data_IF_291278839978
#
_entry.id   IF_291278839978
#
_cell.length_a   1.000
_cell.length_b   1.000
_cell.length_c   1.000
_cell.angle_alpha   90.00
_cell.angle_beta   90.00
_cell.angle_gamma   90.00
#
_symmetry.space_group_name_H-M   'P 1'
#
loop_
_entity.id
_entity.type
_entity.pdbx_description
1 polymer ?
#
# COMPACT_ATOMS: atom_id res chain seq x y z
N UNK A 1 1.93 27.14 -30.68
CA UNK A 1 1.33 26.45 -30.55
C UNK A 1 1.73 25.62 -28.83
N UNK A 2 0.35 24.90 -28.12
CA UNK A 2 0.65 24.07 -26.79
C UNK A 2 1.64 23.25 -27.26
N UNK A 3 2.71 23.23 -26.46
CA UNK A 3 2.97 21.79 -26.40
C UNK A 3 3.08 21.43 -24.55
N UNK A 4 3.22 20.33 -24.50
CA UNK A 4 2.82 19.21 -22.99
C UNK A 4 3.98 18.56 -22.91
N UNK A 5 4.68 18.20 -22.21
CA UNK A 5 5.15 17.06 -21.66
C UNK A 5 5.00 16.55 -20.65
N UNK A 6 5.12 14.84 -20.38
CA UNK A 6 4.87 14.17 -19.35
C UNK A 6 5.90 13.10 -19.51
N UNK A 7 5.85 12.42 -18.15
CA UNK A 7 6.95 11.33 -18.05
C UNK A 7 8.01 11.73 -17.56
N UNK A 8 9.36 10.89 -17.04
CA UNK A 8 10.04 11.30 -16.87
C UNK A 8 11.88 10.68 -17.78
N UNK A 9 12.78 11.65 -17.26
CA UNK A 9 13.63 11.53 -18.43
C UNK A 9 15.34 11.70 -17.22
N UNK A 10 15.96 10.54 -18.07
CA UNK A 10 17.25 11.21 -17.21
C UNK A 10 18.19 10.00 -17.17
N UNK A 11 19.74 10.29 -16.65
CA UNK A 11 21.01 8.61 -16.44
C UNK A 11 20.38 7.66 -15.33
N UNK A 12 19.50 8.51 -14.21
CA UNK A 12 18.80 7.21 -13.29
C UNK A 12 17.46 6.95 -13.50
N UNK A 13 16.78 7.47 -14.36
CA UNK A 13 15.41 7.23 -14.79
C UNK A 13 15.65 5.84 -15.39
N UNK A 14 14.37 4.77 -15.35
CA UNK A 14 14.26 3.56 -16.03
C UNK A 14 12.67 3.14 -15.90
N UNK A 15 12.77 2.27 -17.03
CA UNK A 15 11.32 1.78 -17.23
C UNK A 15 10.24 2.65 -17.57
N UNK A 16 10.73 4.14 -17.91
CA UNK A 16 9.84 5.57 -18.14
C UNK A 16 10.01 5.70 -19.40
N UNK A 17 9.16 6.89 -20.00
CA UNK A 17 9.60 7.41 -21.16
C UNK A 17 8.64 8.85 -20.72
N UNK A 18 9.76 9.73 -21.20
CA UNK A 18 9.50 11.53 -21.85
C UNK A 18 8.69 11.59 -22.75
N UNK A 19 7.75 12.21 -22.58
CA UNK A 19 6.83 12.52 -24.20
C UNK A 19 6.66 13.89 -24.47
N UNK A 20 7.11 14.41 -25.22
CA UNK A 20 6.38 15.71 -25.75
C UNK A 20 5.82 16.03 -26.66
N UNK A 21 4.61 16.24 -26.69
CA UNK A 21 3.54 16.09 -27.56
C UNK A 21 3.00 17.75 -27.97
N UNK A 22 3.45 17.86 -29.40
CA UNK A 22 2.74 19.69 -29.89
C UNK A 22 1.67 19.04 -30.88
N UNK A 23 0.67 19.60 -31.08
CA UNK A 23 -0.74 19.57 -32.26
C UNK A 23 -0.57 20.29 -33.42
N UNK A 24 -0.25 19.69 -34.35
CA UNK A 24 0.03 20.35 -35.47
C UNK A 24 -1.36 20.54 -36.50
N UNK A 25 -1.28 21.76 -37.07
CA UNK A 25 -2.70 21.36 -38.30
C UNK A 25 -2.60 20.71 -39.54
N UNK A 26 -1.39 20.09 -39.70
CA UNK A 26 -0.80 19.38 -41.25
C UNK A 26 0.05 18.74 -40.98
N UNK A 27 0.49 17.76 -41.72
CA UNK A 27 1.79 17.37 -42.05
C UNK A 27 1.97 15.67 -41.69
N UNK A 28 0.32 15.42 -40.83
CA UNK A 28 0.58 13.79 -40.30
C UNK A 28 0.83 13.80 -38.98
N UNK A 29 1.73 12.27 -38.68
CA UNK A 29 2.16 12.04 -37.04
C UNK A 29 3.46 12.27 -36.86
N UNK A 30 4.16 12.82 -37.04
CA UNK A 30 6.02 13.04 -36.90
C UNK A 30 6.29 12.41 -35.32
N UNK A 31 7.23 11.47 -35.78
CA UNK A 31 7.39 10.61 -34.49
C UNK A 31 9.07 11.17 -34.60
N UNK A 32 9.53 11.20 -33.03
CA UNK A 32 10.65 11.33 -32.83
C UNK A 32 11.55 10.37 -31.57
N UNK A 33 11.64 9.12 -32.18
CA UNK A 33 12.27 8.17 -31.21
C UNK A 33 13.50 8.40 -30.89
N UNK A 34 14.47 8.73 -29.34
CA UNK A 34 15.45 7.97 -28.94
C UNK A 34 15.18 7.00 -27.42
N UNK A 35 15.53 6.24 -27.47
CA UNK A 35 15.29 5.11 -26.46
C UNK A 35 16.79 4.32 -26.48
N UNK A 36 16.89 3.96 -25.46
CA UNK A 36 18.05 2.85 -25.11
C UNK A 36 17.64 1.05 -25.56
N UNK A 37 16.77 1.09 -26.19
CA UNK A 37 16.13 -0.01 -26.23
C UNK A 37 15.70 0.07 -27.90
N UNK A 38 16.52 1.34 -28.94
CA UNK A 38 15.53 1.25 -30.07
C UNK A 38 16.00 -0.03 -30.95
N UNK A 39 17.13 -0.35 -30.75
CA UNK A 39 16.91 -2.09 -31.81
C UNK A 39 16.20 -3.31 -31.57
N UNK A 40 15.93 -3.00 -30.21
CA UNK A 40 14.83 -4.39 -30.58
C UNK A 40 13.80 -3.72 -30.57
N UNK A 41 13.43 -3.02 -29.90
CA UNK A 41 11.64 -2.70 -30.10
C UNK A 41 11.32 -0.77 -30.38
N UNK A 42 11.95 -0.63 -31.01
CA UNK A 42 11.89 0.90 -31.88
C UNK A 42 10.81 0.53 -32.76
N UNK A 43 10.75 -0.22 -33.90
CA UNK A 43 9.00 -0.11 -34.31
C UNK A 43 8.19 -0.14 -33.75
N UNK A 44 8.12 -1.19 -32.59
CA UNK A 44 7.05 -1.55 -31.58
C UNK A 44 6.45 0.03 -30.82
N UNK A 45 7.49 0.45 -30.34
CA UNK A 45 7.20 1.54 -29.55
C UNK A 45 6.58 2.60 -30.59
N UNK A 46 7.24 3.09 -31.51
CA UNK A 46 6.38 3.66 -32.67
C UNK A 46 5.41 3.57 -33.46
N UNK A 47 4.78 2.35 -33.18
CA UNK A 47 3.77 1.79 -33.79
C UNK A 47 2.63 2.05 -32.30
N UNK A 48 2.45 1.61 -31.17
CA UNK A 48 2.63 1.66 -30.19
C UNK A 48 2.06 3.36 -30.10
N UNK A 49 2.64 4.25 -30.39
CA UNK A 49 2.64 5.40 -29.92
C UNK A 49 1.56 6.01 -31.29
N UNK A 50 1.51 5.63 -32.55
CA UNK A 50 0.42 6.05 -33.79
C UNK A 50 -0.62 5.69 -33.42
N UNK A 51 -1.04 4.02 -32.89
CA UNK A 51 -2.32 3.60 -32.82
C UNK A 51 -2.90 4.57 -31.21
N UNK A 52 -1.87 4.90 -29.71
CA UNK A 52 -3.02 5.74 -29.34
C UNK A 52 -2.98 7.14 -29.77
N UNK A 53 -1.91 7.98 -30.65
CA UNK A 53 -2.81 9.15 -31.13
C UNK A 53 -3.89 9.28 -31.96
N UNK A 54 -3.88 7.53 -32.93
CA UNK A 54 -5.23 7.42 -33.69
C UNK A 54 -6.26 7.53 -33.12
N UNK A 55 -6.22 6.20 -31.77
CA UNK A 55 -7.14 6.69 -30.16
C UNK A 55 -7.95 7.40 -30.28
N UNK A 56 -6.78 8.98 -29.75
CA UNK A 56 -7.34 10.22 -29.40
C UNK A 56 -8.24 10.83 -30.39
N UNK A 57 -7.85 10.52 -32.02
CA UNK A 57 -8.30 11.21 -33.08
C UNK A 57 -6.95 11.95 -33.38
N UNK A 58 -6.04 12.07 -32.63
CA UNK A 58 -4.76 12.98 -33.43
C UNK A 58 -4.36 12.64 -34.26
N UNK A 59 -4.38 13.63 -36.07
CA UNK A 59 -4.07 13.08 -37.00
C UNK A 59 -2.98 13.53 -37.54
N UNK A 60 -2.62 15.47 -36.54
CA UNK A 60 -1.63 15.63 -37.06
C UNK A 60 -0.88 16.47 -35.81
N UNK A 61 -0.04 16.04 -35.28
CA UNK A 61 0.95 16.16 -34.42
C UNK A 61 2.78 15.74 -34.51
N UNK A 62 3.26 16.45 -33.82
CA UNK A 62 4.82 15.60 -33.26
C UNK A 62 5.22 15.56 -32.09
N UNK A 63 5.41 13.84 -31.97
CA UNK A 63 5.23 13.28 -30.71
C UNK A 63 7.32 13.34 -30.73
N UNK A 64 7.84 13.84 -29.86
CA UNK A 64 8.86 13.54 -29.12
C UNK A 64 9.32 12.77 -28.35
N UNK A 65 9.98 11.82 -28.48
CA UNK A 65 10.19 10.79 -27.39
C UNK A 65 11.46 10.39 -26.57
N UNK A 66 11.67 10.03 -25.33
CA UNK A 66 12.97 9.84 -24.77
C UNK A 66 12.83 8.68 -23.79
N UNK A 67 12.95 7.60 -24.36
CA UNK A 67 12.78 5.88 -23.54
C UNK A 67 14.09 5.61 -23.47
N UNK A 68 13.45 5.22 -21.96
CA UNK A 68 14.65 4.66 -21.12
C UNK A 68 13.98 2.99 -20.51
N UNK A 69 13.24 2.90 -21.76
CA UNK A 69 12.90 0.75 -21.41
C UNK A 69 11.39 0.98 -20.87
N UNK A 70 10.82 1.65 -21.67
CA UNK A 70 9.41 1.88 -20.67
C UNK A 70 8.79 0.26 -21.43
N UNK A 71 7.81 0.23 -20.49
CA UNK A 71 6.32 -0.97 -20.69
C UNK A 71 5.62 -0.24 -21.75
N UNK A 72 4.44 -0.87 -22.22
CA UNK A 72 3.69 -0.31 -22.85
C UNK A 72 2.86 0.71 -21.88
N UNK A 73 2.43 -0.15 -21.00
CA UNK A 73 1.35 0.56 -20.47
C UNK A 73 1.40 1.89 -19.82
N UNK A 74 3.14 1.91 -19.73
CA UNK A 74 3.79 3.27 -18.93
C UNK A 74 3.50 4.11 -20.45
N UNK A 75 3.70 3.43 -21.75
CA UNK A 75 4.16 4.48 -23.05
C UNK A 75 2.45 4.69 -22.71
N UNK A 76 1.80 3.78 -23.07
CA UNK A 76 -0.25 4.55 -22.93
C UNK A 76 -0.43 5.71 -22.19
N UNK A 77 -0.01 5.51 -20.68
CA UNK A 77 -0.12 6.67 -19.82
C UNK A 77 0.40 8.07 -20.18
N UNK A 78 1.95 8.01 -20.29
CA UNK A 78 2.85 9.19 -20.74
C UNK A 78 1.38 9.66 -21.65
N UNK A 79 1.42 9.27 -22.73
CA UNK A 79 0.65 9.54 -24.10
C UNK A 79 -0.69 10.27 -23.32
N UNK A 80 -1.25 9.40 -23.09
CA UNK A 80 -3.03 9.99 -22.28
C UNK A 80 -2.74 11.19 -21.66
N UNK A 81 -1.91 10.97 -20.78
CA UNK A 81 -1.72 12.43 -19.98
C UNK A 81 -1.15 13.80 -20.86
N UNK A 82 -0.63 13.34 -21.68
CA UNK A 82 -0.19 14.36 -22.69
C UNK A 82 -1.48 15.00 -23.75
N UNK A 83 -2.14 13.71 -23.58
CA UNK A 83 -3.20 14.62 -25.08
C UNK A 83 -4.61 15.02 -23.77
N UNK A 84 -4.81 14.51 -22.71
CA UNK A 84 -4.98 15.03 -22.49
C UNK A 84 -5.18 16.56 -21.60
N UNK A 85 -3.89 16.93 -21.46
CA UNK A 85 -3.54 18.36 -20.83
C UNK A 85 -3.43 19.35 -22.11
N UNK A 86 -3.59 18.67 -23.55
CA UNK A 86 -3.62 19.47 -24.63
C UNK A 86 -5.20 19.71 -25.17
N UNK A 87 -6.52 18.70 -25.04
CA UNK A 87 -7.10 18.32 -25.95
C UNK A 87 -8.23 18.97 -24.96
N UNK A 88 -8.23 18.64 -23.43
CA UNK A 88 -9.42 18.31 -22.43
C UNK A 88 -10.29 17.52 -22.76
N UNK A 89 -9.91 16.40 -23.23
CA UNK A 89 -10.99 14.78 -23.64
C UNK A 89 -10.87 14.60 -22.09
N UNK A 90 -12.43 13.93 -22.39
CA UNK A 90 -12.52 12.83 -21.16
C UNK A 90 -12.00 11.23 -21.76
N UNK A 91 -12.17 11.32 -22.70
CA UNK A 91 -11.46 9.92 -23.47
C UNK A 91 -10.41 9.42 -22.71
N UNK A 92 -10.24 7.77 -22.60
CA UNK A 92 -9.63 7.71 -21.52
C UNK A 92 -8.80 6.03 -22.61
N UNK A 93 -7.43 5.76 -22.37
CA UNK A 93 -7.07 4.43 -23.31
C UNK A 93 -6.85 3.51 -21.72
N UNK A 94 -7.50 1.95 -22.00
CA UNK A 94 -7.77 1.53 -20.77
C UNK A 94 -7.26 0.08 -21.17
N UNK A 95 -5.60 -0.13 -20.38
CA UNK A 95 -5.35 -1.31 -20.79
C UNK A 95 -5.87 -2.90 -20.58
N UNK A 96 -5.97 -3.73 -21.16
CA UNK A 96 -6.05 -5.06 -20.39
C UNK A 96 -6.37 -5.59 -19.17
N UNK A 97 -7.65 -5.57 -18.59
CA UNK A 97 -6.54 -6.59 -17.05
C UNK A 97 -6.07 -7.80 -17.07
N UNK A 98 -5.11 -7.82 -16.60
CA UNK A 98 -4.40 -8.87 -16.62
C UNK A 98 -4.80 -10.18 -15.21
N UNK A 99 -5.12 -11.46 -15.99
CA UNK A 99 -5.85 -12.34 -15.27
C UNK A 99 -5.70 -12.40 -13.93
N UNK A 100 -3.73 -12.56 -13.67
CA UNK A 100 -3.53 -12.42 -12.79
C UNK A 100 -3.69 -11.57 -11.55
N UNK A 101 -4.46 -10.65 -11.80
CA UNK A 101 -4.36 -9.01 -10.81
C UNK A 101 -6.08 -9.10 -10.75
N UNK A 102 -6.77 -10.23 -10.56
CA UNK A 102 -7.88 -10.13 -10.16
C UNK A 102 -8.36 -10.97 -9.27
N UNK A 103 -7.41 -11.78 -8.13
CA UNK A 103 -7.57 -11.84 -6.94
C UNK A 103 -7.93 -11.03 -6.23
N UNK A 104 -8.69 -11.07 -4.65
CA UNK A 104 -9.54 -10.64 -3.76
C UNK A 104 -8.37 -10.06 -2.42
N UNK A 105 -8.95 -9.27 -1.66
CA UNK A 105 -8.51 -9.10 -0.44
C UNK A 105 -9.02 -9.15 0.75
N UNK A 106 -8.68 -9.52 1.69
CA UNK A 106 -9.73 -9.95 3.21
C UNK A 106 -9.36 -9.00 4.26
N UNK A 107 -10.29 -8.68 5.41
CA UNK A 107 -10.35 -8.14 6.49
C UNK A 107 -8.80 -8.32 7.15
N UNK A 108 -8.71 -9.39 7.71
CA UNK A 108 -8.00 -10.25 8.64
C UNK A 108 -6.45 -10.41 8.12
N UNK A 109 -6.40 -10.22 6.72
CA UNK A 109 -5.19 -10.96 5.96
C UNK A 109 -3.97 -9.37 6.84
N UNK A 110 -2.49 -10.31 6.43
CA UNK A 110 -1.89 -9.89 7.22
C UNK A 110 -1.22 -8.35 6.46
N UNK A 111 -0.98 -7.19 7.31
CA UNK A 111 -0.07 -6.35 6.70
C UNK A 111 0.65 -6.04 7.38
N UNK A 112 2.15 -7.02 7.65
CA UNK A 112 3.39 -6.17 7.98
C UNK A 112 3.69 -5.46 7.94
N UNK A 113 4.26 -5.74 6.42
CA UNK A 113 4.78 -4.83 5.70
C UNK A 113 4.42 -4.53 4.62
N UNK A 114 4.34 -2.91 4.17
CA UNK A 114 3.66 -2.17 3.21
C UNK A 114 4.49 -1.38 2.55
N UNK A 115 4.58 -1.40 0.99
CA UNK A 115 5.65 -0.46 0.39
C UNK A 115 5.23 0.30 -0.40
N UNK A 116 5.84 1.60 -0.12
CA UNK A 116 5.46 2.82 -1.00
C UNK A 116 6.13 2.97 -2.21
N UNK A 117 5.30 3.00 -2.98
CA UNK A 117 5.36 3.23 -4.44
C UNK A 117 5.17 4.75 -4.96
N UNK A 118 6.20 5.45 -5.29
CA UNK A 118 5.86 7.27 -5.61
C UNK A 118 4.62 6.76 -7.17
N UNK A 119 3.29 7.09 -7.52
CA UNK A 119 2.69 7.06 -8.49
C UNK A 119 3.20 7.19 -9.56
N UNK A 120 4.22 8.07 -9.91
CA UNK A 120 5.05 8.44 -10.91
C UNK A 120 6.28 7.99 -11.46
N UNK A 121 6.63 7.26 -10.73
CA UNK A 121 7.62 6.34 -10.65
C UNK A 121 7.68 4.71 -11.51
N UNK A 122 7.60 4.60 -12.59
CA UNK A 122 7.15 3.13 -12.92
C UNK A 122 8.17 2.20 -12.78
N UNK A 123 9.08 2.63 -12.86
CA UNK A 123 10.52 1.47 -12.67
C UNK A 123 10.70 1.27 -11.33
N UNK A 124 10.07 1.62 -10.38
CA UNK A 124 9.37 0.77 -8.88
C UNK A 124 8.04 -0.47 -8.93
N UNK A 125 7.38 0.28 -9.95
CA UNK A 125 6.37 -1.22 -9.74
C UNK A 125 6.36 -2.42 -10.18
N UNK A 126 7.24 -2.45 -11.34
CA UNK A 126 7.82 -3.83 -12.31
C UNK A 126 8.34 -4.94 -11.14
N UNK A 127 9.15 -4.19 -9.78
CA UNK A 127 9.92 -5.31 -9.41
C UNK A 127 9.30 -5.48 -7.70
N UNK A 128 8.56 -4.79 -7.05
CA UNK A 128 7.77 -4.44 -5.78
C UNK A 128 7.03 -5.80 -5.50
N UNK A 129 6.47 -6.23 -6.28
CA UNK A 129 6.08 -8.08 -5.92
C UNK A 129 6.74 -8.91 -5.48
N UNK A 130 8.13 -9.03 -6.33
CA UNK A 130 8.94 -9.61 -6.18
C UNK A 130 9.71 -9.98 -4.66
N UNK A 131 9.75 -8.79 -3.97
CA UNK A 131 10.00 -9.00 -2.56
C UNK A 131 9.11 -9.28 -1.51
N UNK A 132 7.76 -10.07 -2.18
CA UNK A 132 6.70 -10.60 -1.29
C UNK A 132 6.12 -9.29 -0.29
N UNK A 133 5.97 -8.26 -0.20
CA UNK A 133 5.30 -7.42 0.50
C UNK A 133 4.03 -7.52 1.19
N UNK A 134 3.42 -8.00 2.46
CA UNK A 134 2.01 -7.82 2.02
C UNK A 134 1.15 -7.04 1.86
N UNK A 135 1.30 -5.56 1.23
CA UNK A 135 1.17 -4.33 0.91
C UNK A 135 1.88 -3.70 -0.47
N UNK A 136 1.09 -3.32 -1.11
CA UNK A 136 2.15 -2.46 -2.36
C UNK A 136 1.00 -0.99 -2.45
N UNK A 137 1.47 0.26 -1.71
CA UNK A 137 0.61 1.23 -1.75
C UNK A 137 0.86 2.24 -3.26
N UNK A 138 0.62 2.21 -3.70
CA UNK A 138 0.86 2.91 -5.20
C UNK A 138 0.49 4.80 -4.62
N UNK A 139 1.26 5.19 -4.73
CA UNK A 139 1.43 6.85 -3.51
C UNK A 139 0.67 8.14 -4.92
N UNK A 140 -0.11 8.49 -4.50
CA UNK A 140 -0.50 9.68 -5.18
C UNK A 140 -0.33 10.77 -4.80
N UNK A 141 0.37 11.26 -3.60
CA UNK A 141 0.06 11.93 -2.67
C UNK A 141 1.38 12.91 -2.69
N UNK A 142 2.02 12.76 -0.87
CA UNK A 142 3.45 13.37 -1.08
C UNK A 142 4.47 13.03 -1.85
N UNK A 143 4.62 12.00 -2.26
CA UNK A 143 5.62 11.79 -3.48
C UNK A 143 5.81 11.99 -4.60
N UNK A 144 4.33 12.14 -5.17
CA UNK A 144 4.36 13.30 -6.20
C UNK A 144 3.72 14.43 -6.01
N UNK A 145 4.73 15.26 -7.26
CA UNK A 145 4.43 16.85 -7.47
C UNK A 145 3.15 17.19 -7.48
N UNK A 146 2.77 18.48 -7.42
CA UNK A 146 1.37 18.63 -7.19
C UNK A 146 1.12 18.53 -8.88
N UNK A 147 2.01 19.25 -9.92
CA UNK A 147 1.98 19.45 -11.18
C UNK A 147 1.81 17.51 -11.88
N UNK A 148 2.11 16.99 -11.16
CA UNK A 148 2.27 15.58 -11.65
C UNK A 148 1.12 14.66 -11.89
N UNK A 149 0.43 14.94 -10.52
CA UNK A 149 -0.45 14.10 -10.30
C UNK A 149 -1.94 13.69 -11.24
N UNK A 150 -2.17 14.34 -12.33
CA UNK A 150 -3.30 13.73 -12.94
C UNK A 150 -2.24 12.76 -14.05
N UNK A 151 -1.38 12.90 -13.99
CA UNK A 151 -0.23 11.61 -15.39
C UNK A 151 0.02 10.97 -14.22
N UNK A 152 0.32 10.62 -12.57
CA UNK A 152 0.73 9.76 -11.94
C UNK A 152 -0.84 9.10 -11.65
N UNK A 153 -2.03 9.65 -11.62
CA UNK A 153 -3.24 8.94 -11.40
C UNK A 153 -3.35 7.66 -12.63
N UNK A 154 -3.61 8.51 -13.52
CA UNK A 154 -3.20 7.61 -15.17
C UNK A 154 -2.16 6.31 -15.09
N UNK A 155 -0.92 6.74 -14.43
CA UNK A 155 -0.05 5.65 -14.27
C UNK A 155 -0.30 4.48 -13.28
N UNK A 156 -1.26 5.16 -12.44
CA UNK A 156 -1.56 4.05 -11.10
C UNK A 156 -2.40 2.88 -12.15
N UNK A 157 -3.84 3.71 -12.69
CA UNK A 157 -4.50 3.20 -13.25
C UNK A 157 -4.02 1.88 -13.65
N UNK A 158 -3.27 1.96 -14.91
CA UNK A 158 -2.64 1.32 -15.56
C UNK A 158 -2.07 0.44 -14.95
N UNK A 159 -0.96 0.59 -13.86
CA UNK A 159 -0.18 -0.66 -13.37
C UNK A 159 -0.98 -1.56 -12.42
N UNK A 160 -2.39 -1.03 -12.70
CA UNK A 160 -2.95 -1.85 -11.17
C UNK A 160 -3.77 -2.73 -12.47
N UNK A 161 -3.77 -2.21 -13.63
CA UNK A 161 -4.35 -3.08 -14.50
C UNK A 161 -3.01 -4.35 -15.15
N UNK A 162 -2.26 -3.57 -15.00
CA UNK A 162 -1.10 -4.76 -15.96
C UNK A 162 0.30 -5.65 -15.31
N UNK A 163 0.42 -4.80 -13.60
CA UNK A 163 1.71 -5.00 -13.21
C UNK A 163 1.47 -6.18 -11.80
N UNK A 164 1.64 -7.58 -12.19
CA UNK A 164 1.98 -8.39 -11.51
C UNK A 164 2.14 -7.77 -9.70
N UNK A 165 1.11 -7.78 -8.77
CA UNK A 165 2.23 -7.45 -7.89
C UNK A 165 2.38 -8.76 -6.66
N UNK A 166 2.17 -10.20 -7.53
CA UNK A 166 2.82 -11.31 -6.65
C UNK A 166 1.44 -12.13 -5.22
N UNK A 167 0.29 -11.25 -5.53
CA UNK A 167 -0.85 -11.39 -4.10
C UNK A 167 -1.08 -10.32 -3.22
N UNK A 168 0.48 -9.38 -2.99
CA UNK A 168 0.54 -8.75 -2.24
C UNK A 168 -1.20 -7.62 -2.09
N UNK A 169 -1.43 -6.97 -1.09
CA UNK A 169 -2.72 -6.33 -0.85
C UNK A 169 -2.62 -4.67 -1.97
N UNK A 170 -3.71 -4.56 -2.84
CA UNK A 170 -3.19 -3.46 -4.05
C UNK A 170 -3.77 -2.29 -3.56
N UNK A 171 -2.98 -1.65 -2.43
CA UNK A 171 -3.39 -0.21 -1.74
C UNK A 171 -3.15 1.24 -2.91
N UNK A 172 -3.97 1.67 -2.62
CA UNK A 172 -3.99 3.16 -2.88
C UNK A 172 -3.72 4.03 -1.80
N UNK A 173 -2.86 5.46 -1.69
CA UNK A 173 -2.87 6.35 -1.55
C UNK A 173 -2.90 7.41 -1.59
N UNK A 174 -4.03 8.00 -1.82
CA UNK A 174 -4.94 9.22 -2.11
C UNK A 174 -4.75 10.41 -1.87
N UNK A 175 -4.84 11.61 -2.33
CA UNK A 175 -4.74 13.21 -1.67
C UNK A 175 -6.05 13.65 -1.13
N UNK A 176 -5.50 14.20 -0.39
CA UNK A 176 -6.42 15.07 0.43
C UNK A 176 -7.65 15.61 -0.24
N UNK A 177 -8.75 15.97 0.52
CA UNK A 177 -9.76 16.59 0.02
C UNK A 177 -10.49 16.36 -1.36
N UNK A 178 -11.09 17.07 -2.19
CA UNK A 178 -11.74 17.04 -3.70
C UNK A 178 -11.18 16.49 -4.63
N UNK A 179 -9.41 16.35 -4.56
CA UNK A 179 -8.49 15.79 -5.53
C UNK A 179 -8.94 14.03 -5.10
N UNK A 180 -8.29 14.04 -3.98
CA UNK A 180 -8.51 12.16 -3.47
C UNK A 180 -9.97 11.57 -3.71
N UNK A 181 -11.33 12.40 -3.84
CA UNK A 181 -12.30 11.75 -4.43
C UNK A 181 -12.22 11.88 -5.93
N UNK A 182 -11.15 12.43 -7.10
CA UNK A 182 -10.89 12.13 -7.97
C UNK A 182 -10.07 11.31 -8.16
N UNK A 183 -8.89 10.92 -7.43
CA UNK A 183 -8.36 10.04 -7.70
C UNK A 183 -9.31 8.30 -7.43
N UNK A 184 -10.47 8.45 -6.35
CA UNK A 184 -11.31 7.48 -6.33
C UNK A 184 -11.53 7.12 -7.48
N UNK A 185 -12.44 8.44 -7.98
CA UNK A 185 -13.26 7.98 -9.28
C UNK A 185 -12.61 7.42 -10.20
N UNK A 186 -11.14 7.28 -10.66
CA UNK A 186 -10.07 7.08 -11.74
C UNK A 186 -9.77 5.38 -11.34
N UNK A 187 -10.03 5.15 -10.14
CA UNK A 187 -9.05 4.20 -9.68
C UNK A 187 -9.84 3.06 -9.20
N UNK A 188 -10.81 3.19 -8.52
CA UNK A 188 -11.86 1.81 -7.67
C UNK A 188 -11.86 1.08 -8.69
N UNK A 189 -12.33 1.44 -9.88
CA UNK A 189 -13.20 0.16 -10.87
C UNK A 189 -12.16 -0.19 -11.47
N UNK A 190 -10.85 -0.65 -10.72
CA UNK A 190 -9.84 -1.40 -11.60
C UNK A 190 -8.93 -2.34 -10.31
N UNK A 191 -9.45 -2.78 -9.50
CA UNK A 191 -9.22 -3.93 -8.43
C UNK A 191 -8.84 -3.59 -6.96
N UNK A 192 -8.67 -2.29 -6.76
CA UNK A 192 -8.15 -1.43 -5.76
C UNK A 192 -8.30 -2.49 -4.44
N UNK A 193 -7.83 -2.80 -3.33
CA UNK A 193 -8.22 -3.52 -2.26
C UNK A 193 -8.36 -2.52 -0.93
N UNK A 194 -7.59 -1.70 -1.00
CA UNK A 194 -7.22 -0.45 -0.04
C UNK A 194 -7.19 0.46 -0.16
N UNK A 195 -7.64 1.64 0.72
CA UNK A 195 -7.49 3.20 0.25
C UNK A 195 -6.53 3.52 1.56
N UNK A 196 -5.55 4.16 1.61
CA UNK A 196 -5.04 4.98 2.94
C UNK A 196 -5.71 6.30 2.34
N UNK A 197 -6.41 6.89 3.58
CA UNK A 197 -6.64 8.16 3.77
C UNK A 197 -5.87 9.04 4.31
N UNK A 198 -4.93 10.12 3.85
CA UNK A 198 -3.94 10.99 4.39
C UNK A 198 -4.84 12.23 5.23
N UNK A 199 -4.23 12.32 6.29
CA UNK A 199 -4.07 13.77 6.74
C UNK A 199 -5.69 13.48 7.71
N UNK A 200 -5.70 12.57 8.19
CA UNK A 200 -7.11 12.21 8.85
C UNK A 200 -7.65 12.70 10.06
N UNK A 201 -8.38 13.74 10.25
CA UNK A 201 -8.43 13.96 11.44
C UNK A 201 -9.96 14.02 11.81
N UNK A 202 -10.91 13.60 11.22
CA UNK A 202 -12.50 13.07 11.94
C UNK A 202 -12.67 11.92 11.10
N UNK A 203 -13.94 11.55 11.52
CA UNK A 203 -14.72 10.48 11.14
C UNK A 203 -15.42 10.36 9.70
N UNK A 204 -15.70 11.89 9.49
CA UNK A 204 -16.63 12.42 8.78
C UNK A 204 -15.84 12.07 7.10
N UNK A 205 -15.00 12.26 7.12
CA UNK A 205 -13.62 12.33 5.85
C UNK A 205 -13.54 10.53 5.72
N UNK A 206 -13.48 9.92 6.35
CA UNK A 206 -13.61 8.59 6.04
C UNK A 206 -15.16 8.15 5.52
N UNK A 207 -16.19 8.90 6.33
CA UNK A 207 -17.63 8.04 5.62
C UNK A 207 -17.64 9.01 4.42
N UNK A 208 -16.91 10.34 4.00
CA UNK A 208 -17.24 10.68 2.65
C UNK A 208 -16.27 9.89 2.03
N UNK A 209 -15.20 9.33 2.06
CA UNK A 209 -14.30 8.19 1.13
C UNK A 209 -15.60 7.31 0.87
N UNK A 210 -16.22 6.42 2.28
CA UNK A 210 -16.41 5.31 2.11
C UNK A 210 -17.57 4.93 0.81
N UNK A 211 -18.47 6.44 1.53
CA UNK A 211 -20.07 6.65 0.52
C UNK A 211 -19.49 6.78 -1.28
N UNK A 212 -18.48 7.46 -1.32
CA UNK A 212 -17.71 7.60 -2.87
C UNK A 212 -17.38 6.54 -3.49
N UNK A 213 -17.02 5.68 -2.72
CA UNK A 213 -16.10 4.28 -3.20
C UNK A 213 -17.67 3.41 -3.24
N UNK A 214 -18.70 3.53 -2.52
CA UNK A 214 -19.82 2.46 -2.73
C UNK A 214 -20.51 3.29 -3.81
N UNK A 215 -20.38 4.21 -4.35
CA UNK A 215 -21.28 4.98 -5.32
C UNK A 215 -20.59 4.43 -6.90
N UNK A 216 -19.20 4.92 -6.28
CA UNK A 216 -18.75 4.40 -8.07
C UNK A 216 -18.77 3.26 -8.29
N UNK A 217 -18.55 2.42 -6.86
CA UNK A 217 -18.68 0.52 -7.67
C UNK A 217 -20.18 -0.09 -7.55
N UNK A 218 -21.04 0.68 -7.12
CA UNK A 218 -22.77 0.81 -7.68
C UNK A 218 -22.47 0.63 -9.26
N UNK A 219 -22.28 1.70 -9.21
CA UNK A 219 -22.01 2.92 -10.74
C UNK A 219 -21.45 1.16 -11.72
N UNK A 220 -20.50 1.06 -11.17
CA UNK A 220 -19.76 -0.04 -12.08
C UNK A 220 -20.28 -1.61 -11.79
N UNK A 221 -21.27 -1.64 -10.96
CA UNK A 221 -21.89 -3.18 -11.13
C UNK A 221 -21.17 -4.06 -10.29
N UNK A 222 -20.16 -3.16 -9.34
CA UNK A 222 -19.29 -4.17 -8.50
C UNK A 222 -19.69 -4.53 -7.39
N UNK A 223 -19.35 -5.36 -6.23
CA UNK A 223 -20.04 -5.58 -4.94
C UNK A 223 -18.72 -5.90 -4.38
N UNK A 224 -17.62 -6.42 -4.51
CA UNK A 224 -16.65 -6.27 -3.48
C UNK A 224 -15.90 -5.16 -2.84
N UNK A 225 -15.83 -5.44 -1.58
CA UNK A 225 -15.94 -4.15 -0.45
C UNK A 225 -14.00 -3.94 -0.76
N UNK A 226 -13.93 -2.66 -0.96
CA UNK A 226 -12.68 -1.75 -0.64
C UNK A 226 -12.62 -0.97 0.84
N UNK A 227 -11.41 -1.64 1.12
CA UNK A 227 -10.82 -1.70 2.73
C UNK A 227 -10.40 -0.32 3.05
N UNK A 228 -10.76 0.67 4.11
CA UNK A 228 -10.12 1.78 4.44
C UNK A 228 -8.70 1.63 5.69
N UNK A 229 -7.86 2.50 5.76
CA UNK A 229 -6.64 2.65 6.04
C UNK A 229 -6.51 4.63 6.79
N UNK A 230 -7.48 4.99 7.46
CA UNK A 230 -6.95 6.51 7.83
C UNK A 230 -5.57 6.42 8.33
N UNK A 231 -4.55 7.54 7.94
CA UNK A 231 -3.71 7.72 8.53
C UNK A 231 -3.65 9.26 9.23
N UNK A 232 -3.41 8.78 10.69
CA UNK A 232 -3.24 9.73 11.87
C UNK A 232 -1.91 9.98 11.45
N UNK A 233 -1.60 12.00 11.70
CA UNK A 233 -0.28 12.46 11.42
C UNK A 233 -0.78 14.07 11.93
N UNK A 234 -1.80 13.73 12.53
CA UNK A 234 -2.03 15.20 13.30
C UNK A 234 -2.54 15.36 14.66
N UNK A 235 -1.64 16.02 15.64
CA UNK A 235 -2.59 16.08 17.28
C UNK A 235 -4.12 15.73 17.09
N UNK A 236 -5.08 16.61 16.51
CA UNK A 236 -6.54 16.18 15.95
C UNK A 236 -6.78 14.98 15.56
N UNK A 237 -5.82 14.34 14.78
CA UNK A 237 -6.48 12.97 14.76
C UNK A 237 -6.00 11.80 15.75
N UNK A 238 -5.12 11.98 16.47
CA UNK A 238 -4.92 11.63 17.10
C UNK A 238 -5.81 11.38 18.34
N UNK A 239 -6.44 12.57 18.61
CA UNK A 239 -7.51 12.73 19.45
C UNK A 239 -8.55 11.99 19.37
N UNK A 240 -9.39 12.02 17.89
CA UNK A 240 -10.03 11.52 17.57
C UNK A 240 -9.79 10.13 16.84
N UNK A 241 -9.11 9.30 17.25
CA UNK A 241 -8.62 8.14 16.87
C UNK A 241 -9.52 6.80 16.85
N UNK A 242 -10.81 7.50 17.92
CA UNK A 242 -11.49 6.38 18.54
C UNK A 242 -12.59 6.59 17.32
N UNK A 243 -13.34 7.69 16.79
CA UNK A 243 -14.03 7.94 16.09
C UNK A 243 -14.05 7.31 14.62
N UNK A 244 -12.69 7.73 14.21
CA UNK A 244 -12.00 8.02 12.44
C UNK A 244 -12.19 6.02 12.83
N UNK A 245 -11.60 5.31 13.50
CA UNK A 245 -11.54 3.99 13.92
C UNK A 245 -13.00 3.12 13.80
N UNK A 246 -13.99 3.85 14.06
CA UNK A 246 -15.05 3.37 14.06
C UNK A 246 -16.03 4.00 12.89
N UNK A 247 -15.54 4.44 12.16
CA UNK A 247 -16.74 5.52 11.34
C UNK A 247 -16.87 4.54 10.29
N UNK A 248 -16.48 3.66 9.36
CA UNK A 248 -16.89 2.34 8.80
C UNK A 248 -16.93 1.24 8.97
N UNK A 249 -17.49 0.23 8.28
CA UNK A 249 -16.98 -1.12 8.42
C UNK A 249 -16.26 -1.32 7.76
N UNK A 250 -16.08 -0.73 6.40
CA UNK A 250 -14.64 -0.73 5.61
C UNK A 250 -12.91 -0.36 6.26
N UNK A 251 -13.17 0.25 7.34
CA UNK A 251 -12.17 0.53 8.10
C UNK A 251 -11.68 -0.89 8.61
N UNK A 252 -10.43 -1.27 8.33
CA UNK A 252 -9.79 -2.46 8.77
C UNK A 252 -8.53 -2.39 9.14
N UNK A 253 -7.86 -1.30 9.24
CA UNK A 253 -6.60 -0.58 9.60
C UNK A 253 -6.36 0.62 10.03
N UNK A 254 -5.39 1.49 10.82
CA UNK A 254 -5.01 2.46 10.88
C UNK A 254 -3.93 2.81 11.27
N UNK A 255 -3.06 3.92 10.28
CA UNK A 255 -1.71 4.22 10.27
C UNK A 255 -1.27 5.15 11.29
N UNK A 256 -0.09 5.11 11.83
CA UNK A 256 0.18 6.62 11.96
C UNK A 256 1.35 7.05 11.13
N UNK A 257 1.29 8.82 10.80
CA UNK A 257 2.43 9.22 10.22
C UNK A 257 3.12 10.07 10.91
N UNK A 258 4.33 9.49 11.21
CA UNK A 258 5.24 10.32 12.15
C UNK A 258 6.26 11.32 11.75
N UNK A 259 6.61 11.73 10.61
CA UNK A 259 7.02 13.24 9.90
C UNK A 259 6.06 14.11 10.40
N UNK A 260 4.44 14.34 9.31
CA UNK A 260 3.56 15.33 9.65
C UNK A 260 3.47 15.33 11.07
N UNK A 261 2.99 14.27 11.45
CA UNK A 261 2.65 14.59 13.07
C UNK A 261 3.75 15.47 13.91
N UNK A 262 4.72 15.21 14.19
CA UNK A 262 6.01 15.69 14.94
C UNK A 262 6.10 17.06 13.96
N UNK A 263 5.68 17.40 13.04
CA UNK A 263 5.40 18.96 12.18
C UNK A 263 5.11 19.97 12.50
N UNK A 264 3.40 19.19 12.77
CA UNK A 264 2.07 19.46 13.65
C UNK A 264 2.31 19.65 14.51
N UNK A 265 3.19 19.09 15.81
CA UNK A 265 3.26 19.33 17.09
C UNK A 265 4.08 20.67 17.42
N UNK A 266 5.17 20.39 16.28
CA UNK A 266 6.25 21.52 16.31
C UNK A 266 7.80 21.01 16.83
N UNK A 267 7.85 19.60 17.11
CA UNK A 267 8.99 18.94 17.97
C UNK A 267 9.78 18.38 16.43
N UNK A 268 10.69 17.63 17.05
CA UNK A 268 11.78 16.91 16.27
C UNK A 268 11.31 15.78 16.01
N UNK A 269 11.06 14.36 15.05
CA UNK A 269 11.23 12.95 15.44
C UNK A 269 12.55 12.51 16.20
N UNK A 270 12.26 11.63 16.90
CA UNK A 270 14.00 10.82 17.75
C UNK A 270 13.91 9.71 17.59
N UNK A 271 14.94 9.33 17.94
CA UNK A 271 15.34 7.35 17.73
C UNK A 271 14.63 7.12 19.05
N UNK A 272 14.79 7.52 20.37
CA UNK A 272 13.76 7.57 21.45
C UNK A 272 12.17 7.22 20.96
N UNK A 273 12.01 8.15 20.44
CA UNK A 273 10.09 8.26 20.19
C UNK A 273 9.45 8.58 21.28
N UNK A 274 10.15 9.16 22.37
CA UNK A 274 9.23 9.72 23.68
C UNK A 274 8.02 10.94 22.84
N UNK A 275 8.18 11.63 22.06
CA UNK A 275 7.83 12.74 21.52
C UNK A 275 5.90 12.04 20.66
N UNK A 276 6.12 10.66 20.16
CA UNK A 276 5.04 10.10 19.51
C UNK A 276 4.51 9.05 20.51
N UNK A 277 5.13 8.88 21.53
CA UNK A 277 5.01 7.89 22.56
C UNK A 277 3.01 7.59 22.84
N UNK A 278 2.35 8.66 23.46
CA UNK A 278 1.50 8.97 23.68
C UNK A 278 0.15 8.52 22.27
N UNK A 279 0.51 9.74 21.03
CA UNK A 279 0.02 8.87 19.78
C UNK A 279 0.01 7.62 19.44
N UNK A 280 1.13 7.09 19.52
CA UNK A 280 1.27 5.57 19.20
C UNK A 280 0.35 4.58 20.32
N UNK A 281 0.19 4.65 21.33
CA UNK A 281 -0.14 3.92 21.87
C UNK A 281 -1.78 4.20 22.30
N UNK A 282 -2.31 5.55 22.00
CA UNK A 282 -4.08 6.18 21.52
C UNK A 282 -4.26 5.44 20.55
N UNK A 283 -3.17 5.25 19.64
CA UNK A 283 -4.12 4.71 18.26
C UNK A 283 -4.19 3.02 18.33
N UNK A 284 -3.33 2.24 19.30
CA UNK A 284 -3.02 1.07 19.26
C UNK A 284 -4.38 0.66 20.06
N UNK A 285 -4.66 1.56 21.25
CA UNK A 285 -5.90 1.50 22.20
C UNK A 285 -6.86 1.66 20.97
N UNK A 286 -7.38 2.22 20.50
CA UNK A 286 -8.56 3.18 19.53
C UNK A 286 -8.19 1.84 18.60
N UNK A 287 -7.26 0.90 17.64
CA UNK A 287 -7.18 0.07 16.78
C UNK A 287 -8.30 -0.68 17.09
N UNK A 288 -7.43 -1.26 18.65
CA UNK A 288 -7.98 -2.97 18.70
C UNK A 288 -8.98 -2.77 19.42
N UNK A 289 -9.65 -1.74 20.34
CA UNK A 289 -11.15 -1.25 20.62
C UNK A 289 -12.24 -1.49 19.52
N UNK A 290 -11.53 -0.99 18.05
CA UNK A 290 -12.71 -1.30 17.02
C UNK A 290 -12.23 -2.26 15.80
N UNK A 291 -11.42 -3.50 16.85
CA UNK A 291 -11.18 -4.31 15.77
C UNK A 291 -10.66 -4.27 14.78
N UNK A 292 -9.94 -3.34 14.54
CA UNK A 292 -9.00 -3.20 13.11
C UNK A 292 -7.76 -3.29 13.45
N UNK A 293 -6.07 -3.29 12.65
CA UNK A 293 -4.93 -3.45 12.96
C UNK A 293 -4.37 -2.35 13.19
N UNK A 294 -3.61 -1.69 14.26
CA UNK A 294 -2.85 -0.66 14.38
C UNK A 294 -1.16 -0.68 13.49
N UNK A 295 -0.94 -0.13 12.83
CA UNK A 295 0.26 0.13 11.91
C UNK A 295 0.95 1.33 12.31
N UNK A 296 2.06 0.85 12.43
CA UNK A 296 3.53 2.05 12.88
C UNK A 296 3.84 2.70 11.46
N UNK A 297 4.81 3.48 11.56
CA UNK A 297 4.97 4.71 10.65
C UNK A 297 6.65 4.00 9.91
N UNK A 298 6.68 4.79 8.84
CA UNK A 298 7.84 4.58 8.00
C UNK A 298 9.17 4.68 8.70
N UNK A 299 10.41 3.40 8.71
CA UNK A 299 11.89 3.76 9.04
C UNK A 299 12.62 4.49 7.97
N UNK A 300 13.14 5.64 8.32
CA UNK A 300 13.62 6.84 7.25
C UNK A 300 15.14 6.16 7.04
N UNK A 301 15.79 5.26 7.71
CA UNK A 301 17.10 5.34 7.35
C UNK A 301 17.24 4.03 6.69
N UNK A 302 17.59 3.66 5.65
CA UNK A 302 17.41 2.78 4.62
C UNK A 302 18.43 2.08 4.71
N UNK A 303 19.46 2.16 5.45
CA UNK A 303 21.07 2.02 5.41
C UNK A 303 20.99 1.31 6.86
N UNK A 304 19.89 1.47 7.63
CA UNK A 304 20.35 1.02 9.31
C UNK A 304 19.00 -0.12 9.37
N UNK A 305 19.50 -1.34 8.93
CA UNK A 305 18.46 -2.66 9.22
C UNK A 305 18.57 -3.25 10.59
N UNK A 306 19.55 -2.77 11.40
CA UNK A 306 19.62 -3.39 12.67
C UNK A 306 18.92 -2.21 13.18
N UNK A 307 18.74 -1.10 13.52
CA UNK A 307 17.92 0.11 14.19
C UNK A 307 16.30 -0.16 13.42
N UNK A 308 15.98 -0.66 12.34
CA UNK A 308 14.99 -1.04 12.07
C UNK A 308 14.08 -2.60 12.56
N UNK A 309 14.88 -3.28 13.33
CA UNK A 309 14.36 -4.30 13.65
C UNK A 309 14.15 -4.13 15.01
N UNK A 310 15.16 -3.08 15.73
CA UNK A 310 14.51 -2.78 16.72
C UNK A 310 13.28 -2.17 17.29
N UNK A 311 13.28 -1.09 16.07
CA UNK A 311 11.79 -0.15 15.92
C UNK A 311 10.69 -1.21 15.63
N UNK A 312 10.72 -2.19 14.71
CA UNK A 312 9.87 -2.82 14.90
C UNK A 312 9.64 -3.87 16.39
N UNK A 313 10.35 -4.83 16.74
CA UNK A 313 10.63 -5.24 17.98
C UNK A 313 9.37 -4.00 19.23
N UNK A 314 10.08 -2.86 18.84
CA UNK A 314 9.13 -1.84 20.01
C UNK A 314 8.08 -1.44 19.78
N UNK A 315 7.48 -1.78 18.09
CA UNK A 315 6.45 -1.45 17.68
C UNK A 315 5.27 -3.04 18.51
N UNK A 316 5.86 -3.64 17.82
CA UNK A 316 5.33 -4.91 18.21
C UNK A 316 4.77 -5.29 19.75
N UNK A 317 5.72 -4.35 20.58
CA UNK A 317 5.84 -5.04 22.21
C UNK A 317 4.49 -3.88 22.51
N UNK A 318 4.16 -2.75 21.91
CA UNK A 318 2.87 -1.83 21.80
C UNK A 318 1.27 -2.63 21.56
N UNK A 319 1.44 -3.59 20.36
CA UNK A 319 0.84 -4.16 20.09
C UNK A 319 0.61 -3.56 18.44
N UNK A 320 1.26 -2.90 17.66
CA UNK A 320 1.08 -2.72 16.19
C UNK A 320 1.18 -3.89 15.60
N UNK A 321 0.52 -4.30 14.67
CA UNK A 321 0.82 -5.65 13.59
C UNK A 321 1.27 -5.44 12.71
N UNK A 322 2.36 -4.12 11.97
CA UNK A 322 2.83 -4.01 10.74
C UNK A 322 3.55 -2.44 10.72
N UNK A 323 3.90 -2.14 9.64
CA UNK A 323 4.59 -0.79 9.03
C UNK A 323 4.63 -0.41 8.26
N UNK A 324 4.50 0.52 7.88
CA UNK A 324 5.12 0.98 6.42
C UNK A 324 6.76 0.81 5.93
N UNK A 325 6.69 0.63 4.40
CA UNK A 325 8.71 0.36 4.40
C UNK A 325 8.78 1.28 2.93
N UNK A 326 9.84 1.97 3.03
CA UNK A 326 10.19 2.70 1.87
C UNK A 326 11.19 2.23 1.02
N UNK A 327 11.89 1.08 1.26
CA UNK A 327 12.80 0.35 0.36
C UNK A 327 12.25 -1.18 0.41
N UNK A 328 12.74 -2.26 -0.85
CA UNK A 328 12.37 -3.85 -0.46
C UNK A 328 12.94 -4.01 0.40
N UNK A 329 14.20 -3.60 0.92
CA UNK A 329 15.46 -4.65 1.52
C UNK A 329 14.20 -4.82 3.37
N UNK A 330 14.03 -3.30 3.79
CA UNK A 330 13.20 -3.69 4.69
C UNK A 330 12.00 -4.81 5.09
N UNK A 331 11.45 -5.27 3.57
CA UNK A 331 10.34 -6.34 3.76
C UNK A 331 10.92 -6.97 4.93
N UNK A 332 11.58 -8.42 4.34
CA UNK A 332 11.91 -9.29 5.47
C UNK A 332 12.52 -9.21 6.84
N UNK A 333 12.89 -7.65 6.97
CA UNK A 333 13.58 -7.40 8.42
C UNK A 333 12.04 -7.52 9.30
N UNK A 334 10.88 -6.66 9.13
CA UNK A 334 9.98 -5.92 9.32
C UNK A 334 9.01 -7.40 9.58
N UNK A 335 8.48 -8.46 8.33
CA UNK A 335 8.08 -9.71 8.45
C UNK A 335 8.80 -10.69 9.30
N UNK A 336 10.46 -10.91 9.43
CA UNK A 336 11.01 -11.46 10.89
C UNK A 336 10.55 -10.45 12.18
N UNK A 337 10.44 -9.53 12.20
CA UNK A 337 9.94 -9.15 13.49
C UNK A 337 8.91 -8.81 14.41
N UNK A 338 7.64 -9.07 13.12
CA UNK A 338 6.48 -9.03 13.75
C UNK A 338 6.09 -10.17 13.17
N UNK A 339 6.89 -11.15 12.94
CA UNK A 339 6.34 -12.88 13.53
C UNK A 339 6.88 -13.05 15.11
N UNK A 340 5.50 -14.67 15.22
CA UNK A 340 6.97 -15.08 16.56
C UNK A 340 7.76 -15.40 16.64
N UNK A 341 8.95 -15.78 17.71
CA UNK A 341 10.10 -15.71 17.38
C UNK A 341 10.01 -17.60 18.62
N UNK A 342 10.59 -17.72 18.13
CA UNK A 342 11.58 -19.97 18.21
C UNK A 342 10.62 -19.79 19.91
N UNK A 343 11.34 -19.04 20.81
CA UNK A 343 11.15 -18.76 22.56
C UNK A 343 9.83 -18.25 22.69
N UNK A 344 8.95 -17.29 21.62
CA UNK A 344 7.34 -16.92 22.36
C UNK A 344 6.95 -18.05 21.84
N UNK A 345 7.09 -18.77 20.83
CA UNK A 345 6.23 -19.60 20.27
C UNK A 345 6.39 -21.45 21.03
N UNK A 346 7.71 -21.51 21.66
CA UNK A 346 7.75 -22.55 22.13
C UNK A 346 7.17 -22.42 23.78
N UNK A 347 7.16 -21.00 24.15
CA UNK A 347 6.21 -20.55 25.59
C UNK A 347 4.60 -20.68 25.45
N UNK A 348 4.49 -20.60 24.23
CA UNK A 348 3.16 -20.28 23.81
C UNK A 348 2.15 -21.73 24.03
N UNK A 349 2.87 -22.31 23.48
CA UNK A 349 3.01 -24.15 23.15
C UNK A 349 2.36 -24.63 24.49
N UNK A 350 3.31 -24.17 25.49
CA UNK A 350 3.51 -25.00 26.98
C UNK A 350 2.15 -24.31 27.80
N UNK A 351 2.20 -22.79 27.07
CA UNK A 351 0.64 -22.48 28.24
C UNK A 351 -0.57 -22.95 27.39
N UNK A 352 -0.80 -23.58 25.79
CA UNK A 352 -1.95 -23.49 25.89
C UNK A 352 -2.02 -25.49 25.82
N UNK A 353 -0.83 -26.26 25.90
CA UNK A 353 -0.99 -28.01 26.80
C UNK A 353 -1.70 -27.40 28.05
N UNK A 354 -0.66 -26.64 29.01
CA UNK A 354 -0.46 -26.63 30.22
C UNK A 354 -2.45 -26.39 30.47
N UNK A 355 -2.94 -26.00 30.35
CA UNK A 355 -4.36 -25.16 29.89
C UNK A 355 -5.04 -26.50 29.68
N UNK A 356 -5.36 -26.76 28.31
CA UNK A 356 -5.79 -28.14 27.99
C UNK A 356 -5.78 -28.92 29.45
N UNK A 357 -4.44 -29.49 29.53
CA UNK A 357 -4.69 -30.46 31.11
C UNK A 357 -5.24 -30.18 31.81
N UNK A 358 -5.39 -28.78 32.40
CA UNK A 358 -6.29 -28.27 33.57
C UNK A 358 -7.53 -28.41 33.37
N UNK A 359 -7.71 -27.84 32.09
CA UNK A 359 -9.65 -28.11 31.70
C UNK A 359 -9.89 -29.52 31.51
N UNK A 360 -9.43 -30.25 31.26
CA UNK A 360 -9.54 -31.83 31.73
C UNK A 360 -9.73 -32.61 32.68
N UNK A 361 -8.70 -31.78 33.39
CA UNK A 361 -8.61 -32.31 34.79
C UNK A 361 -10.32 -30.99 36.09
N UNK A 362 -10.85 -30.67 35.03
CA UNK A 362 -11.78 -29.71 36.39
C UNK A 362 -11.31 -28.45 36.73
N UNK A 363 -9.89 -27.91 36.57
CA UNK A 363 -9.21 -26.85 37.02
C UNK A 363 -9.18 -25.61 36.33
N UNK A 364 -9.57 -24.50 36.53
CA UNK A 364 -9.84 -23.21 36.13
C UNK A 364 -8.08 -22.21 36.08
N UNK A 365 -7.49 -22.86 36.51
CA UNK A 365 -6.29 -21.91 36.79
C UNK A 365 -5.15 -23.23 37.01
N UNK A 366 -4.07 -23.11 36.50
CA UNK A 366 -2.59 -23.98 36.43
C UNK A 366 -1.46 -23.49 36.46
N UNK A 367 -0.80 -23.83 37.41
CA UNK A 367 0.45 -23.32 37.88
C UNK A 367 1.70 -23.99 36.68
N UNK A 368 2.43 -23.50 35.88
CA UNK A 368 3.54 -23.55 35.25
C UNK A 368 4.94 -22.86 35.48
N UNK A 369 5.69 -24.12 36.18
CA UNK A 369 7.12 -23.29 37.00
C UNK A 369 6.57 -22.93 38.44
N UNK A 370 6.98 -21.66 38.33
CA UNK A 370 6.46 -20.46 39.37
C UNK A 370 5.49 -19.41 38.98
N UNK A 371 5.04 -19.66 37.31
CA UNK A 371 3.66 -18.51 37.36
C UNK A 371 2.42 -19.08 37.20
N UNK A 372 1.42 -18.61 37.54
CA UNK A 372 -0.02 -18.87 37.32
C UNK A 372 -0.18 -18.50 35.93
N UNK A 373 -1.13 -19.75 35.28
CA UNK A 373 -1.49 -19.40 33.38
C UNK A 373 -3.27 -18.95 34.44
N UNK A 374 -3.44 -18.29 33.65
CA UNK A 374 -4.83 -17.30 33.45
C UNK A 374 -6.00 -17.52 32.46
N UNK A 375 -7.10 -17.38 32.37
CA UNK A 375 -7.43 -17.24 30.98
C UNK A 375 -6.70 -16.52 30.01
N UNK A 376 -6.65 -14.72 30.52
CA UNK A 376 -5.60 -14.03 29.76
C UNK A 376 -4.43 -14.18 29.43
N UNK A 377 -3.34 -15.20 30.10
CA UNK A 377 -2.25 -15.66 29.73
C UNK A 377 -2.28 -16.13 28.43
N UNK A 378 -3.47 -17.44 28.38
CA UNK A 378 -3.99 -17.98 27.53
C UNK A 378 -4.31 -17.80 26.54
N UNK A 379 -4.86 -16.93 26.36
CA UNK A 379 -5.64 -15.86 25.03
C UNK A 379 -4.88 -15.20 24.09
N UNK A 380 -3.62 -14.83 25.12
CA UNK A 380 -2.40 -14.09 24.94
C UNK A 380 -1.64 -15.64 23.82
N UNK A 381 -1.55 -16.59 24.47
CA UNK A 381 -0.44 -17.65 24.13
C UNK A 381 -1.47 -18.11 22.25
N UNK A 382 -3.05 -17.89 22.50
CA UNK A 382 -3.17 -18.77 21.32
C UNK A 382 -3.35 -17.87 20.16
N UNK A 383 -2.84 -16.55 20.92
CA UNK A 383 -2.66 -15.38 19.41
C UNK A 383 -1.61 -15.60 18.69
N UNK A 384 -0.48 -15.78 19.95
CA UNK A 384 0.74 -16.44 19.47
C UNK A 384 0.90 -17.18 18.60
N UNK A 385 -0.08 -18.78 18.62
CA UNK A 385 -0.25 -19.83 18.06
C UNK A 385 -0.71 -19.97 16.34
N UNK A 386 -2.36 -18.75 16.26
CA UNK A 386 -2.58 -18.60 15.94
C UNK A 386 -1.90 -18.10 14.73
N UNK A 387 -1.35 -16.81 15.05
CA UNK A 387 -0.62 -16.02 13.62
C UNK A 387 0.69 -17.25 13.48
N UNK A 388 1.31 -18.15 14.38
CA UNK A 388 2.49 -18.95 13.87
C UNK A 388 1.77 -20.14 12.96
N UNK A 389 0.60 -20.70 13.07
CA UNK A 389 -0.31 -21.40 11.97
C UNK A 389 -0.31 -20.81 10.68
N UNK A 390 -1.56 -19.49 10.98
CA UNK A 390 -1.20 -18.48 9.68
C UNK A 390 0.11 -18.10 8.70
N UNK A 391 0.86 -18.02 9.32
CA UNK A 391 2.51 -17.78 9.00
C UNK A 391 3.24 -19.09 8.15
N UNK A 392 2.54 -20.36 8.58
CA UNK A 392 2.98 -21.87 8.29
C UNK A 392 4.67 -21.88 9.26
N UNK A 393 4.93 -21.21 10.07
CA UNK A 393 5.64 -21.23 11.06
C UNK A 393 5.65 -22.73 12.05
N UNK A 394 3.92 -23.21 12.09
CA UNK A 394 3.43 -23.81 12.83
C UNK A 394 2.24 -24.90 12.19
N UNK A 395 2.20 -25.94 11.82
CA UNK A 395 1.46 -27.14 11.22
C UNK A 395 -0.09 -26.96 11.93
N UNK A 396 -1.10 -26.66 11.47
CA UNK A 396 -2.42 -27.19 11.93
C UNK A 396 -2.75 -28.09 13.61
N UNK A 397 -2.29 -29.00 12.92
CA UNK A 397 -2.30 -30.34 14.07
C UNK A 397 -1.19 -30.38 15.01
N UNK A 398 -0.12 -29.03 15.44
CA UNK A 398 1.17 -28.94 15.86
C UNK A 398 0.38 -29.85 17.09
N UNK A 399 -0.62 -29.43 18.23
CA UNK A 399 -0.95 -29.86 19.21
C UNK A 399 -0.79 -31.45 19.50
N UNK A 400 -1.53 -32.17 18.46
CA UNK A 400 -1.09 -34.02 18.12
C UNK A 400 0.24 -34.17 17.80
N UNK A 401 1.31 -33.48 17.21
CA UNK A 401 2.51 -33.55 17.08
C UNK A 401 3.17 -33.50 18.06
N UNK A 402 2.98 -32.64 19.03
CA UNK A 402 3.75 -32.52 20.61
C UNK A 402 3.25 -33.08 21.71
N UNK A 403 2.26 -33.95 21.13
CA UNK A 403 1.45 -35.17 22.38
C UNK A 403 2.48 -36.32 21.91
N UNK A 404 2.45 -36.61 20.88
CA UNK A 404 2.85 -37.56 20.11
C UNK A 404 4.24 -37.91 20.44
N UNK A 405 5.33 -36.57 20.82
CA UNK A 405 6.78 -36.91 21.22
C UNK A 405 7.42 -37.37 23.09
N UNK A 406 5.89 -36.77 23.57
CA UNK A 406 5.96 -37.69 24.75
C UNK A 406 5.15 -38.55 24.79
#
# INVERSE_FOLDING_TARGET
MKQVITGNTGPRIRSDIEVMLELTETGGIELNLKSKVKTMYGKAIERQCRDLLHYFGIENARLSMNDSGALPFVIAARIEAAVKALTGTEKCFIPEMAAENLYASSRDRFRFSRLYLPGNSPGMFLNAGLHSPDGVILDLEDSVAPERKDEARILVRNALRVVNFYGAERMIRINQGERGLDDLEMLIPHNVHLVLIPKCEDAETVRKVDNRIREIKAREGQNEMVFLMPIIESAAGVEHAMEIATAAKSVVAMAIGLEDYTADLGVQRTKEGKESLYARNRLVVASKAAGIQPIDSVFSDVGDMEGLLNNVLSAKAMGFEGMGCIHPRQIAVIREGFSPSPQELEKAKKIVIAYRDALEKGLGVVALGTKMIDPPVVARAEKTITLAVRLGLLPENWIDLEESKN
#
